data_IF_963504505817
#
_entry.id   IF_963504505817
#
_cell.length_a   1.000
_cell.length_b   1.000
_cell.length_c   1.000
_cell.angle_alpha   90.00
_cell.angle_beta   90.00
_cell.angle_gamma   90.00
#
_symmetry.space_group_name_H-M   'P 1'
#
loop_
_entity.id
_entity.type
_entity.pdbx_description
1 polymer ?
#
# COMPACT_ATOMS: atom_id res chain seq x y z
N UNK A 1 -22.07 -2.75 -14.78
CA UNK A 1 -21.40 -1.96 -14.08
C UNK A 1 -21.83 -1.88 -12.66
N UNK A 2 -21.00 -2.30 -11.69
CA UNK A 2 -21.36 -2.27 -10.40
C UNK A 2 -21.19 -1.43 -9.63
N UNK A 3 -21.59 -0.70 -9.44
CA UNK A 3 -21.59 0.91 -8.28
C UNK A 3 -20.51 0.88 -6.89
N UNK A 4 -19.26 1.07 -7.23
CA UNK A 4 -18.08 1.06 -6.58
C UNK A 4 -17.90 2.32 -5.71
N UNK A 5 -18.90 3.28 -5.98
CA UNK A 5 -18.68 4.46 -5.17
C UNK A 5 -20.07 5.17 -4.80
N UNK A 6 -20.42 4.52 -3.31
CA UNK A 6 -21.75 5.41 -2.27
C UNK A 6 -21.00 7.06 -2.71
N UNK A 7 -21.98 7.84 -2.75
CA UNK A 7 -22.19 9.08 -2.39
C UNK A 7 -21.57 9.71 -0.87
N UNK A 8 -20.80 10.33 -1.39
CA UNK A 8 -20.15 11.18 -0.18
C UNK A 8 -20.88 12.02 0.54
N UNK A 9 -21.02 12.26 1.47
CA UNK A 9 -22.11 13.30 2.79
C UNK A 9 -22.45 14.74 1.86
N UNK A 10 -21.88 15.08 1.11
CA UNK A 10 -22.00 16.39 0.17
C UNK A 10 -22.29 16.57 -1.14
N UNK A 11 -23.16 15.21 -1.74
CA UNK A 11 -23.76 14.97 -2.55
C UNK A 11 -22.60 15.01 -4.17
N UNK A 12 -21.23 14.56 -3.59
CA UNK A 12 -19.96 14.18 -4.83
C UNK A 12 -19.92 12.47 -4.69
N UNK A 13 -19.15 12.28 -5.42
CA UNK A 13 -18.63 10.83 -5.52
C UNK A 13 -17.56 10.64 -4.47
N UNK A 14 -17.36 9.62 -3.24
CA UNK A 14 -16.96 9.57 -2.86
C UNK A 14 -15.06 8.82 -3.61
N UNK A 15 -14.56 9.57 -2.72
CA UNK A 15 -12.96 9.36 -3.16
C UNK A 15 -12.35 8.22 -3.32
N UNK A 16 -13.23 7.45 -3.03
CA UNK A 16 -12.46 6.15 -2.82
C UNK A 16 -11.51 5.97 -1.71
N UNK A 17 -11.17 4.39 -0.74
CA UNK A 17 -10.35 4.38 0.45
C UNK A 17 -8.94 3.89 -0.27
N UNK A 18 -8.89 3.97 -1.47
CA UNK A 18 -7.52 3.02 -1.95
C UNK A 18 -7.00 3.55 -2.96
N UNK A 19 -5.45 4.09 -3.37
CA UNK A 19 -4.41 4.48 -4.34
C UNK A 19 -3.13 4.13 -4.76
N UNK A 20 -2.71 3.66 -5.89
CA UNK A 20 -1.67 2.57 -6.18
C UNK A 20 -0.51 3.81 -5.90
N UNK A 21 0.62 3.17 -5.53
CA UNK A 21 1.98 4.13 -5.61
C UNK A 21 2.92 3.51 -6.56
N UNK A 22 3.93 4.17 -6.20
CA UNK A 22 5.20 4.59 -7.34
C UNK A 22 6.11 4.67 -6.45
N UNK A 23 7.11 3.72 -7.42
CA UNK A 23 8.65 4.17 -6.65
C UNK A 23 9.30 3.84 -8.29
N UNK A 24 9.94 5.33 -8.24
CA UNK A 24 10.62 5.16 -9.67
C UNK A 24 12.19 5.39 -9.17
N UNK A 25 13.15 4.41 -9.88
CA UNK A 25 14.49 4.80 -9.71
C UNK A 25 15.45 3.58 -10.45
N UNK A 26 16.67 3.72 -10.07
CA UNK A 26 17.82 2.64 -11.38
C UNK A 26 17.72 1.59 -10.17
N UNK A 27 18.33 1.77 -8.90
CA UNK A 27 17.80 0.81 -7.56
C UNK A 27 16.37 -0.33 -7.69
N UNK A 28 15.42 0.29 -7.89
CA UNK A 28 13.95 0.06 -8.21
C UNK A 28 14.43 -1.38 -8.64
N UNK A 29 13.41 -2.69 -8.37
CA UNK A 29 13.31 -3.95 -8.71
C UNK A 29 12.50 -3.59 -9.69
N UNK A 30 12.03 -4.20 -10.58
CA UNK A 30 10.34 -4.12 -11.63
C UNK A 30 9.71 -4.97 -11.06
N UNK A 31 8.38 -4.26 -11.01
CA UNK A 31 7.14 -5.36 -10.63
C UNK A 31 6.31 -4.67 -10.25
N UNK A 32 4.95 -5.58 -9.88
CA UNK A 32 3.91 -4.69 -9.28
C UNK A 32 4.21 -5.36 -7.70
N UNK A 33 3.86 -5.02 -6.72
CA UNK A 33 4.16 -5.17 -5.28
C UNK A 33 2.67 -5.31 -4.39
N UNK A 34 2.20 -6.25 -3.46
CA UNK A 34 1.45 -6.33 -3.33
C UNK A 34 0.30 -6.81 -4.42
N UNK A 35 -1.16 -7.60 -3.65
CA UNK A 35 -2.17 -8.32 -4.29
C UNK A 35 -2.72 -7.24 -5.14
N UNK A 36 -3.77 -7.42 -6.12
CA UNK A 36 -4.80 -6.84 -6.96
C UNK A 36 -5.99 -6.55 -5.93
N UNK A 37 -6.63 -5.41 -5.90
CA UNK A 37 -7.77 -5.51 -4.98
C UNK A 37 -8.87 -6.52 -6.11
N UNK A 38 -9.80 -7.27 -4.76
CA UNK A 38 -10.49 -7.71 -4.89
C UNK A 38 -12.31 -6.97 -5.11
N UNK A 39 -12.58 -6.82 -6.45
CA UNK A 39 -13.37 -6.11 -6.22
C UNK A 39 -15.27 -6.85 -5.80
N UNK A 40 -15.52 -7.70 -5.49
CA UNK A 40 -16.23 -8.14 -5.16
C UNK A 40 -16.30 -8.96 -3.50
N UNK A 41 -15.44 -8.60 -2.93
CA UNK A 41 -15.25 -8.61 -1.33
C UNK A 41 -14.51 -7.01 -0.91
N UNK A 42 -15.79 -6.40 -0.58
CA UNK A 42 -16.04 -5.14 -0.03
C UNK A 42 -16.07 -5.22 1.46
N UNK A 43 -15.33 -4.28 2.42
CA UNK A 43 -15.84 -4.02 3.85
C UNK A 43 -17.29 -4.15 4.08
N UNK A 44 -17.67 -3.96 5.17
CA UNK A 44 -18.97 -3.52 5.81
C UNK A 44 -19.74 -2.00 5.03
N UNK A 45 -18.68 -1.53 4.83
CA UNK A 45 -19.09 -0.13 4.36
C UNK A 45 -18.83 -0.16 2.93
N UNK A 46 -18.34 -0.89 2.00
CA UNK A 46 -18.45 -0.77 0.87
C UNK A 46 -17.15 -0.54 0.27
N UNK A 47 -16.24 -0.49 1.04
CA UNK A 47 -15.17 -0.20 0.70
C UNK A 47 -13.70 -1.59 -0.22
N UNK A 48 -12.57 -1.34 -0.55
CA UNK A 48 -11.98 -2.24 -0.78
C UNK A 48 -11.44 -2.85 0.29
N UNK A 49 -10.57 -3.88 0.81
CA UNK A 49 -9.89 -4.76 1.71
C UNK A 49 -8.75 -4.09 1.15
N UNK A 50 -8.09 -3.88 2.19
CA UNK A 50 -6.30 -3.33 1.92
C UNK A 50 -5.67 -4.65 1.80
N UNK A 51 -4.87 -4.24 0.57
CA UNK A 51 -4.42 -5.90 0.28
C UNK A 51 -2.34 -5.79 0.55
N UNK A 52 -2.00 -4.36 1.18
CA UNK A 52 -0.93 -4.18 1.43
C UNK A 52 -0.63 -3.37 2.52
N UNK A 53 0.21 -3.56 3.61
CA UNK A 53 0.42 -2.83 5.20
C UNK A 53 1.28 -1.97 3.85
N UNK A 54 1.02 -0.67 4.27
CA UNK A 54 2.21 1.12 4.06
C UNK A 54 3.30 0.62 4.82
N UNK A 55 3.01 0.48 6.21
CA UNK A 55 4.14 0.19 7.12
C UNK A 55 5.53 -0.83 6.77
N UNK A 56 5.07 -2.28 5.75
CA UNK A 56 6.01 -2.96 5.06
C UNK A 56 6.96 -1.70 4.12
N UNK A 57 6.00 -1.36 3.58
CA UNK A 57 6.35 0.13 2.51
C UNK A 57 8.07 0.70 3.34
N UNK A 58 7.54 1.23 4.20
CA UNK A 58 8.20 2.32 5.46
C UNK A 58 9.35 1.33 5.23
N UNK A 59 9.18 -0.07 6.06
CA UNK A 59 10.05 -0.62 6.58
C UNK A 59 11.22 -1.45 5.38
N UNK A 60 10.92 -1.33 4.23
CA UNK A 60 11.59 -1.64 2.97
C UNK A 60 12.53 -0.73 2.82
N UNK A 61 12.01 0.66 2.97
CA UNK A 61 12.70 1.92 2.22
C UNK A 61 14.19 1.90 3.66
N UNK A 62 14.27 2.39 4.85
CA UNK A 62 14.54 2.48 6.45
C UNK A 62 15.39 1.10 5.95
N UNK A 63 15.05 0.06 5.96
CA UNK A 63 16.20 -0.86 5.88
C UNK A 63 17.10 -1.07 4.94
N UNK A 64 16.37 -0.80 3.38
CA UNK A 64 17.13 -1.49 2.22
C UNK A 64 17.75 -0.06 1.63
N UNK A 65 17.49 1.19 1.64
CA UNK A 65 17.80 2.51 1.03
C UNK A 65 18.80 3.50 1.87
N UNK A 66 18.12 3.10 3.22
CA UNK A 66 18.38 4.33 4.08
C UNK A 66 19.34 3.76 5.04
N UNK A 67 19.69 2.05 5.09
CA UNK A 67 20.34 1.69 6.33
C UNK A 67 19.90 1.93 7.78
N UNK A 68 18.63 2.06 7.79
CA UNK A 68 18.27 2.70 9.27
C UNK A 68 17.26 1.42 9.68
N UNK A 69 17.34 0.95 11.06
CA UNK A 69 16.39 -0.15 12.10
C UNK A 69 14.97 0.55 11.44
N UNK A 70 13.97 -0.25 10.82
CA UNK A 70 12.88 -0.17 10.88
C UNK A 70 12.13 -0.32 12.06
N UNK A 71 12.59 -1.57 13.02
CA UNK A 71 11.87 -1.72 14.23
C UNK A 71 12.28 -0.76 15.52
N UNK A 72 13.23 0.24 14.98
CA UNK A 72 13.12 1.38 15.87
C UNK A 72 12.47 2.39 15.81
N UNK A 73 12.39 3.01 14.35
CA UNK A 73 11.66 3.72 13.95
C UNK A 73 10.37 3.32 13.76
N UNK A 74 9.44 2.98 13.46
CA UNK A 74 8.46 1.83 13.29
C UNK A 74 7.72 1.53 14.56
N UNK A 75 8.74 1.21 15.81
CA UNK A 75 8.11 0.52 16.74
C UNK A 75 7.25 -0.56 16.78
N UNK A 76 7.94 -1.03 15.83
CA UNK A 76 7.01 -2.68 15.63
C UNK A 76 8.22 -3.47 14.19
N UNK A 77 7.47 -4.96 14.05
CA UNK A 77 8.10 -5.95 12.55
C UNK A 77 7.47 -5.73 11.91
N UNK A 78 7.55 -5.19 10.93
CA UNK A 78 6.77 -5.38 9.29
C UNK A 78 7.64 -6.15 8.18
N UNK A 79 7.22 -6.76 7.51
CA UNK A 79 7.50 -7.38 6.45
C UNK A 79 8.32 -6.81 5.36
N UNK A 80 9.70 -6.89 5.19
CA UNK A 80 9.91 -6.06 3.93
C UNK A 80 9.54 -6.44 2.73
N UNK A 81 9.38 -5.73 1.72
CA UNK A 81 9.18 -5.56 0.61
C UNK A 81 10.50 -5.96 -0.42
N UNK A 82 9.80 -6.89 -1.34
CA UNK A 82 11.06 -7.20 -2.59
C UNK A 82 11.32 -5.79 -3.75
N UNK A 83 10.83 -4.28 -3.29
CA UNK A 83 10.96 -3.43 -4.37
C UNK A 83 12.18 -2.79 -4.32
N UNK A 84 13.40 -3.33 -3.54
CA UNK A 84 14.57 -2.79 -3.05
C UNK A 84 15.46 -3.78 -2.90
N UNK A 85 16.51 -3.91 -3.83
CA UNK A 85 17.84 -4.96 -3.57
C UNK A 85 18.09 -4.76 -1.89
N UNK A 86 18.45 -5.83 -0.78
CA UNK A 86 19.22 -5.71 0.26
C UNK A 86 20.53 -5.12 0.32
N UNK A 87 20.49 -4.42 1.17
CA UNK A 87 21.53 -3.34 1.31
C UNK A 87 22.93 -4.54 2.24
#
# INVERSE_FOLDING_TARGET
MVDASKENGSLGTDHGTRRPAFCPGNAVQKGIYGEPPDLQQLDPNGNLKYTTDFRSVYATVLERWMGASSKDVLKGTYQSQNFLPKL
#
